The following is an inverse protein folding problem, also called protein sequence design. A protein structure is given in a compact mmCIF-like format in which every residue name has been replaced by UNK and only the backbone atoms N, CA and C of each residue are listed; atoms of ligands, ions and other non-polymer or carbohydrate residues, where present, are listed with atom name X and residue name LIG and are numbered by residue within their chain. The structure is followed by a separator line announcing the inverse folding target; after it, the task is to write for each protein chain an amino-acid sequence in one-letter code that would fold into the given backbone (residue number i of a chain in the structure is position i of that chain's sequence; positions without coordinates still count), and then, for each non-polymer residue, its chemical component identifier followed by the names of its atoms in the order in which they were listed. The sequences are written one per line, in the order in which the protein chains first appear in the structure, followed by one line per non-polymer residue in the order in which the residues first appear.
data_IF_446982950944
#
_entry.id   IF_446982950944
#
_cell.length_a   1.000
_cell.length_b   1.000
_cell.length_c   1.000
_cell.angle_alpha   90.00
_cell.angle_beta   90.00
_cell.angle_gamma   90.00
#
_symmetry.space_group_name_H-M   'P 1'
#
loop_
_entity.id
_entity.type
_entity.pdbx_description
1 polymer ?
#
# COMPACT_ATOMS: atom_id res chain seq x y z
N UNK A 1 6.26 10.77 2.60
CA UNK A 1 6.73 12.42 2.28
C UNK A 1 7.85 13.00 3.13
N UNK A 2 7.08 13.63 4.04
CA UNK A 2 7.60 14.35 4.80
C UNK A 2 9.31 13.88 5.11
N UNK A 3 9.15 12.41 5.90
CA UNK A 3 10.49 12.00 6.46
C UNK A 3 11.51 11.88 5.42
N UNK A 4 10.98 11.19 4.31
CA UNK A 4 11.78 11.05 2.74
C UNK A 4 12.35 12.80 2.42
N UNK A 5 11.70 13.36 2.62
CA UNK A 5 12.44 15.06 2.67
C UNK A 5 13.16 15.55 3.11
N UNK A 6 13.27 15.37 4.44
CA UNK A 6 14.17 15.60 5.38
C UNK A 6 15.32 14.29 5.22
N UNK A 7 14.97 13.36 5.81
CA UNK A 7 16.34 12.46 6.01
C UNK A 7 16.39 11.72 4.68
N UNK A 8 16.53 12.04 3.21
CA UNK A 8 16.29 11.29 2.38
C UNK A 8 15.59 10.00 1.98
N UNK A 9 15.81 10.23 0.65
CA UNK A 9 14.39 9.20 -0.39
C UNK A 9 13.98 7.72 -0.10
N UNK A 10 15.11 7.25 0.40
CA UNK A 10 15.45 5.42 0.81
C UNK A 10 16.09 5.69 2.21
N UNK A 11 15.75 6.38 3.20
CA UNK A 11 16.37 6.91 4.82
C UNK A 11 14.80 5.63 5.35
N UNK A 12 13.71 5.58 4.54
CA UNK A 12 12.47 5.16 5.42
C UNK A 12 11.96 4.23 4.90
N UNK A 13 12.70 3.06 4.39
CA UNK A 13 12.29 2.21 3.29
C UNK A 13 11.02 1.27 4.31
N UNK A 14 11.40 0.70 5.82
CA UNK A 14 10.50 0.23 6.30
C UNK A 14 8.58 1.34 6.29
N UNK A 15 8.68 2.10 6.97
CA UNK A 15 7.48 3.23 6.72
C UNK A 15 7.14 3.19 5.26
N UNK A 16 7.32 3.13 4.33
CA UNK A 16 6.84 3.17 2.95
C UNK A 16 6.42 1.79 2.66
N UNK A 17 6.83 0.89 3.09
CA UNK A 17 6.18 -0.86 2.83
C UNK A 17 5.07 -0.39 3.62
N UNK A 18 5.21 0.09 5.03
CA UNK A 18 3.95 0.50 6.01
C UNK A 18 2.89 1.06 5.62
N UNK A 19 2.98 2.12 4.50
CA UNK A 19 2.55 3.24 3.92
C UNK A 19 1.41 2.12 2.90
N UNK A 20 2.10 1.38 2.06
CA UNK A 20 1.70 0.82 0.98
C UNK A 20 0.76 -0.53 1.19
N UNK A 21 1.28 -1.30 2.07
CA UNK A 21 -0.34 -2.39 2.11
C UNK A 21 -1.23 -1.71 2.84
N UNK A 22 -0.69 -0.79 4.16
CA UNK A 22 -2.54 -0.19 4.75
C UNK A 22 -2.63 0.67 3.62
N UNK A 23 -2.90 1.44 3.27
CA UNK A 23 -3.18 2.10 2.34
C UNK A 23 -4.02 1.36 1.38
N UNK A 24 -3.50 0.20 0.60
CA UNK A 24 -4.19 -0.08 -0.65
C UNK A 24 -5.17 -1.28 0.20
N UNK A 25 -5.15 -1.58 1.65
CA UNK A 25 -6.52 -2.21 2.36
C UNK A 25 -7.07 -1.38 2.63
N UNK A 26 -7.04 -0.31 3.23
CA UNK A 26 -8.23 0.47 3.81
C UNK A 26 -8.70 1.40 2.47
N UNK A 27 -7.92 1.50 1.24
CA UNK A 27 -8.94 2.05 0.64
C UNK A 27 -9.54 1.09 -0.40
N UNK A 28 -9.78 -0.52 -0.46
CA UNK A 28 -10.15 -1.34 -1.30
C UNK A 28 -11.19 -2.04 -0.22
N UNK A 29 -11.25 -2.00 1.55
CA UNK A 29 -12.17 -1.89 2.35
C UNK A 29 -13.36 -0.92 2.30
N UNK A 30 -12.76 0.36 2.20
CA UNK A 30 -13.43 1.48 2.27
C UNK A 30 -14.58 1.73 1.13
N UNK A 31 -13.56 1.11 -0.39
CA UNK A 31 -14.34 1.06 -1.58
C UNK A 31 -15.64 0.10 -1.90
N UNK A 32 -15.41 -1.06 -0.80
CA UNK A 32 -15.87 -2.49 -0.54
C UNK A 32 -17.31 -1.91 0.38
N UNK A 33 -17.26 -0.94 1.18
CA UNK A 33 -18.18 -0.82 1.86
C UNK A 33 -19.00 0.15 0.89
N UNK A 34 -18.38 1.13 0.25
CA UNK A 34 -19.34 2.04 -0.65
C UNK A 34 -19.93 0.77 -1.18
N UNK A 35 -20.09 0.34 -1.89
CA UNK A 35 -20.01 -0.08 -3.19
C UNK A 35 -21.55 -1.23 -2.12
N UNK A 36 -21.62 -2.09 -0.90
CA UNK A 36 -22.39 -2.42 -0.61
C UNK A 36 -23.48 -1.50 0.50
N UNK A 37 -22.93 -0.12 0.87
CA UNK A 37 -24.01 1.07 1.47
C UNK A 37 -24.78 1.60 -0.38
N UNK A 38 -24.09 1.85 -0.86
CA UNK A 38 -24.65 2.07 -2.17
C UNK A 38 -25.55 0.72 -3.14
N UNK A 39 -25.85 -0.17 -2.83
CA UNK A 39 -26.12 -1.37 -3.49
C UNK A 39 -26.11 -1.46 -4.94
N UNK A 40 -26.92 -1.86 -5.87
CA UNK A 40 -27.17 -2.29 -7.12
C UNK A 40 -26.20 -1.35 -8.23
N UNK A 41 -26.16 -0.08 -7.51
CA UNK A 41 -26.34 1.42 -7.99
C UNK A 41 -24.38 1.27 -7.53
N UNK A 42 -24.16 0.98 -6.62
CA UNK A 42 -22.67 1.06 -5.97
C UNK A 42 -21.94 0.06 -6.92
N UNK A 43 -22.25 -1.44 -7.25
CA UNK A 43 -21.47 -2.28 -8.09
C UNK A 43 -21.63 -1.36 -9.47
N UNK A 44 -21.78 -1.01 -10.30
CA UNK A 44 -22.19 -0.22 -11.66
C UNK A 44 -21.15 0.62 -11.78
N UNK A 45 -21.16 0.92 -13.19
CA UNK A 45 -20.36 2.06 -13.41
C UNK A 45 -20.88 3.49 -13.52
N UNK A 46 -22.09 3.66 -12.66
CA UNK A 46 -22.61 5.09 -12.34
C UNK A 46 -21.51 5.80 -11.32
N UNK A 47 -21.10 4.67 -10.36
CA UNK A 47 -20.52 5.13 -8.82
C UNK A 47 -18.69 4.78 -9.60
N UNK A 48 -18.11 5.68 -8.68
CA UNK A 48 -16.63 5.06 -8.80
C UNK A 48 -15.99 4.14 -7.92
N UNK A 49 -16.98 3.59 -7.40
CA UNK A 49 -16.74 2.59 -5.96
C UNK A 49 -15.89 1.27 -6.65
N UNK A 50 -16.50 0.71 -7.86
CA UNK A 50 -15.89 -0.40 -8.22
C UNK A 50 -14.42 0.01 -8.73
N UNK A 51 -14.38 1.30 -9.72
CA UNK A 51 -13.32 1.65 -10.59
C UNK A 51 -12.44 1.26 -9.16
N UNK A 52 -12.73 2.12 -8.10
CA UNK A 52 -11.50 2.21 -6.85
C UNK A 52 -10.98 1.16 -6.46
N UNK A 53 -11.94 0.19 -6.06
CA UNK A 53 -11.92 -1.36 -5.60
C UNK A 53 -11.19 -2.15 -6.41
N UNK A 54 -11.45 -2.21 -7.94
CA UNK A 54 -10.12 -2.68 -8.88
C UNK A 54 -9.04 -2.13 -8.64
N UNK A 55 -8.81 -0.90 -8.29
CA UNK A 55 -7.25 -0.55 -8.37
C UNK A 55 -6.84 -0.96 -7.34
N UNK A 56 -7.20 -0.56 -6.00
CA UNK A 56 -6.91 -0.99 -4.95
C UNK A 56 -6.41 -2.59 -4.46
N UNK A 57 -7.44 -3.13 -5.08
CA UNK A 57 -7.08 -4.43 -5.47
C UNK A 57 -5.98 -5.37 -5.92
N UNK A 58 -5.54 -4.97 -7.05
CA UNK A 58 -4.36 -4.67 -7.86
C UNK A 58 -3.29 -4.51 -7.01
N UNK A 59 -3.14 -3.41 -6.49
CA UNK A 59 -2.54 -3.08 -5.95
C UNK A 59 -1.74 -3.87 -4.30
N UNK A 60 -2.27 -4.66 -4.31
CA UNK A 60 -2.31 -5.40 -3.24
C UNK A 60 -0.85 -6.29 -3.74
N UNK A 61 -0.95 -6.52 -4.96
CA UNK A 61 -0.02 -7.44 -5.89
C UNK A 61 1.16 -6.83 -6.60
N UNK A 62 0.61 -5.91 -7.29
CA UNK A 62 2.16 -5.33 -7.98
C UNK A 62 2.14 -4.13 -7.21
N UNK A 63 3.35 -3.36 -7.59
CA UNK A 63 4.53 -3.02 -6.90
C UNK A 63 4.89 -2.83 -5.49
N UNK A 64 4.86 -4.83 -5.01
CA UNK A 64 5.43 -5.63 -3.91
C UNK A 64 3.68 -6.39 -3.39
N UNK A 65 4.10 -7.69 -2.96
CA UNK A 65 2.41 -7.76 -2.78
C UNK A 65 2.50 -7.29 -1.15
N UNK A 66 1.52 -7.84 -0.67
CA UNK A 66 1.02 -7.54 0.80
C UNK A 66 1.87 -8.27 1.68
N UNK A 67 2.46 -9.40 1.66
CA UNK A 67 3.31 -10.12 2.49
C UNK A 67 4.63 -9.64 2.03
N UNK A 68 4.79 -9.39 1.17
CA UNK A 68 6.36 -8.87 0.87
C UNK A 68 6.58 -7.51 1.53
N UNK A 69 5.57 -6.43 1.42
CA UNK A 69 5.49 -5.46 2.27
C UNK A 69 5.85 -5.79 3.90
N UNK A 70 4.85 -6.51 4.67
CA UNK A 70 4.96 -7.01 5.86
C UNK A 70 6.08 -7.72 6.05
N UNK A 71 6.88 -8.67 5.22
CA UNK A 71 8.02 -9.35 5.38
C UNK A 71 9.32 -7.88 5.14
N UNK A 72 9.14 -7.34 4.50
CA UNK A 72 9.84 -5.62 4.54
C UNK A 72 9.68 -5.09 6.22
N UNK A 73 8.75 -4.73 6.36
CA UNK A 73 8.97 -4.21 7.72
C UNK A 73 8.80 -4.95 8.77
N UNK A 74 8.75 -6.31 9.07
CA UNK A 74 9.03 -7.49 9.94
C UNK A 74 10.67 -7.27 9.98
N UNK A 75 11.33 -7.89 9.03
CA UNK A 75 12.72 -8.02 8.60
C UNK A 75 13.25 -6.34 8.91
N UNK A 76 13.22 -5.44 9.37
CA UNK A 76 13.81 -4.37 9.65
C UNK A 76 13.21 -4.16 11.35
N UNK A 77 12.08 -4.28 11.70
CA UNK A 77 11.51 -4.09 13.17
C UNK A 77 12.08 -5.08 14.15
N UNK A 78 12.73 -6.35 13.19
CA UNK A 78 13.06 -7.86 14.17
C UNK A 78 14.58 -7.55 13.57
N UNK A 79 15.65 -6.74 12.91
CA UNK A 79 17.00 -6.42 13.23
C UNK A 79 17.51 -7.59 11.89
N UNK A 80 16.59 -8.24 11.06
CA UNK A 80 16.67 -9.64 10.20
C UNK A 80 17.61 -8.40 8.79
N UNK A 81 17.21 -7.19 8.68
CA UNK A 81 17.23 -6.99 7.21
C UNK A 81 17.98 -5.34 7.83
N UNK A 82 19.66 -5.16 7.40
CA UNK A 82 20.35 -4.48 7.78
C UNK A 82 20.53 -2.79 6.19
N UNK A 83 20.33 -3.45 5.21
CA UNK A 83 20.15 -2.39 4.09
C UNK A 83 18.83 -1.72 3.83
N UNK A 84 18.95 0.02 4.23
CA UNK A 84 17.90 0.58 4.12
C UNK A 84 17.83 0.89 2.81
N UNK A 85 18.57 1.08 1.92
CA UNK A 85 19.20 1.64 0.58
C UNK A 85 18.63 0.73 -0.46
N UNK A 86 17.99 0.56 -1.35
CA UNK A 86 18.27 -0.69 -2.80
C UNK A 86 19.30 -0.71 -3.39
N UNK A 87 19.63 -1.90 -3.73
CA UNK A 87 21.24 -2.04 -4.43
C UNK A 87 20.98 -1.32 -5.77
N UNK A 88 22.34 -0.52 -5.95
CA UNK A 88 22.70 0.10 -7.31
C UNK A 88 22.10 1.79 -7.19
N UNK A 89 21.82 2.23 -6.37
CA UNK A 89 21.67 3.81 -5.69
C UNK A 89 22.40 4.57 -4.75
N UNK A 90 22.93 5.30 -4.85
CA UNK A 90 24.18 5.51 -4.61
C UNK A 90 23.66 7.05 -3.11
#
# INVERSE_FOLDING_TARGET
AWLMDKDGAFSVSDKVSICNYQANRLCCDAADTAMQVCGGRGYSRYMPFEHIYRHHRRYRITEGADEIQMRRVAGYLFGFMKQQKPKGVS
#
